data_IF_059748994130
#
_entry.id   IF_059748994130
#
_cell.length_a   1.000
_cell.length_b   1.000
_cell.length_c   1.000
_cell.angle_alpha   90.00
_cell.angle_beta   90.00
_cell.angle_gamma   90.00
#
_symmetry.space_group_name_H-M   'P 1'
#
loop_
_entity.id
_entity.type
_entity.pdbx_description
1 polymer ?
#
# COMPACT_ATOMS: atom_id res chain seq x y z
N UNK A 1 19.34 -2.56 36.10
CA UNK A 1 19.52 -3.82 34.81
C UNK A 1 18.25 -3.82 34.27
N UNK A 2 18.46 -3.93 32.67
CA UNK A 2 17.47 -3.90 31.77
C UNK A 2 17.12 -5.07 31.35
N UNK A 3 15.74 -5.18 31.74
CA UNK A 3 15.32 -6.70 31.70
C UNK A 3 15.38 -6.76 30.13
N UNK A 4 16.00 -7.70 29.25
CA UNK A 4 15.60 -7.86 27.72
C UNK A 4 14.87 -8.57 27.27
N UNK A 5 14.09 -8.14 26.40
CA UNK A 5 12.76 -8.64 26.04
C UNK A 5 13.01 -9.83 25.57
N UNK A 6 12.28 -11.20 26.04
CA UNK A 6 12.41 -12.23 26.11
C UNK A 6 10.99 -12.96 24.67
N UNK A 7 10.90 -13.26 23.69
CA UNK A 7 9.50 -13.55 22.88
C UNK A 7 9.24 -14.94 23.56
N UNK A 8 9.82 -15.67 24.29
CA UNK A 8 9.42 -16.96 24.19
C UNK A 8 8.64 -17.17 25.85
N UNK A 9 8.94 -15.93 26.30
CA UNK A 9 7.64 -15.51 27.48
C UNK A 9 6.42 -15.07 27.32
N UNK A 10 5.92 -14.93 26.11
CA UNK A 10 5.20 -14.38 25.62
C UNK A 10 3.63 -15.74 24.91
N UNK A 11 4.61 -16.81 24.22
CA UNK A 11 4.34 -18.32 23.55
C UNK A 11 3.59 -18.78 24.60
N UNK A 12 4.06 -18.86 25.86
CA UNK A 12 3.81 -19.80 27.04
C UNK A 12 2.67 -18.98 27.48
N UNK A 13 1.75 -18.45 27.01
CA UNK A 13 0.60 -17.75 27.97
C UNK A 13 -0.40 -19.40 27.09
N UNK A 14 -1.03 -19.98 28.72
CA UNK A 14 -2.06 -21.22 28.48
C UNK A 14 -2.85 -21.36 27.70
N UNK A 15 -3.47 -21.34 26.56
CA UNK A 15 -4.32 -21.32 25.59
C UNK A 15 -5.74 -21.47 26.46
N UNK A 16 -6.67 -20.47 27.07
CA UNK A 16 -7.87 -21.30 28.14
C UNK A 16 -8.21 -22.70 26.97
N UNK A 17 -8.40 -23.43 28.21
CA UNK A 17 -9.08 -24.95 27.59
C UNK A 17 -10.40 -24.39 26.89
N UNK A 18 -10.91 -24.38 25.42
CA UNK A 18 -12.70 -24.43 25.43
C UNK A 18 -13.31 -25.69 26.13
N UNK A 19 -14.28 -24.91 26.94
CA UNK A 19 -15.13 -26.01 27.03
C UNK A 19 -15.84 -26.23 25.77
N UNK A 20 -16.12 -27.81 25.55
CA UNK A 20 -16.92 -28.41 24.41
C UNK A 20 -18.30 -27.85 24.30
N UNK A 21 -18.58 -26.50 24.03
CA UNK A 21 -19.94 -26.50 23.17
C UNK A 21 -19.57 -25.71 21.82
N UNK A 22 -20.02 -27.09 20.82
CA UNK A 22 -19.85 -26.88 19.16
C UNK A 22 -20.74 -25.29 19.09
N UNK A 23 -19.18 -24.67 18.50
CA UNK A 23 -19.97 -23.24 17.68
C UNK A 23 -20.93 -23.86 16.42
N UNK A 24 -22.01 -23.56 15.72
CA UNK A 24 -22.84 -23.96 15.50
C UNK A 24 -21.40 -23.59 13.40
N UNK A 25 -21.28 -23.98 13.10
CA UNK A 25 -20.34 -23.77 11.62
C UNK A 25 -21.22 -22.71 10.95
N UNK A 26 -21.04 -21.65 11.36
CA UNK A 26 -20.58 -20.32 10.27
C UNK A 26 -19.88 -20.70 8.92
N UNK A 27 -20.17 -21.09 8.30
CA UNK A 27 -19.97 -21.33 7.15
C UNK A 27 -19.74 -20.07 6.53
N UNK A 28 -18.81 -18.98 6.13
CA UNK A 28 -18.05 -18.18 5.29
C UNK A 28 -18.56 -18.34 4.50
N UNK A 29 -19.79 -18.01 3.34
CA UNK A 29 -19.45 -17.94 1.97
C UNK A 29 -18.21 -18.16 1.13
N UNK A 30 -17.82 -18.51 0.31
CA UNK A 30 -16.97 -18.71 -0.70
C UNK A 30 -17.16 -17.02 -0.89
N UNK A 31 -16.05 -16.37 -1.74
CA UNK A 31 -16.23 -14.78 -2.39
C UNK A 31 -17.04 -15.09 -3.24
N UNK A 32 -17.19 -16.38 -4.52
CA UNK A 32 -17.32 -16.64 -5.40
C UNK A 32 -18.77 -17.38 -5.53
N UNK A 33 -19.76 -17.94 -3.97
CA UNK A 33 -20.25 -18.09 -3.55
C UNK A 33 -21.60 -16.46 -3.30
N UNK A 34 -21.08 -15.54 -2.91
CA UNK A 34 -21.48 -14.27 -2.79
C UNK A 34 -21.77 -13.83 -3.88
N UNK A 35 -21.35 -13.21 -4.74
CA UNK A 35 -21.01 -12.95 -6.15
C UNK A 35 -21.90 -13.84 -6.61
N UNK A 36 -22.29 -15.63 -6.46
CA UNK A 36 -23.11 -15.69 -7.98
C UNK A 36 -24.44 -15.45 -6.95
N UNK A 37 -24.93 -15.57 -5.92
CA UNK A 37 -26.00 -15.19 -5.11
C UNK A 37 -26.52 -13.91 -5.36
N UNK A 38 -25.83 -12.84 -5.40
CA UNK A 38 -26.11 -11.39 -5.98
C UNK A 38 -26.16 -11.10 -7.55
N UNK A 39 -25.42 -12.06 -8.18
CA UNK A 39 -25.84 -11.99 -9.76
C UNK A 39 -27.23 -12.61 -9.60
N UNK A 40 -27.61 -13.57 -9.00
CA UNK A 40 -29.06 -14.43 -9.44
C UNK A 40 -30.01 -13.94 -8.71
N UNK A 41 -29.99 -12.96 -7.87
CA UNK A 41 -31.45 -11.60 -7.43
C UNK A 41 -31.44 -10.84 -8.33
N UNK A 42 -30.44 -10.12 -8.69
CA UNK A 42 -30.18 -9.26 -10.14
C UNK A 42 -31.14 -9.78 -11.07
N UNK A 43 -31.03 -11.31 -11.48
CA UNK A 43 -31.43 -12.20 -12.52
C UNK A 43 -33.26 -12.21 -11.93
N UNK A 44 -33.51 -12.49 -10.84
CA UNK A 44 -34.81 -12.88 -10.50
C UNK A 44 -35.66 -11.45 -10.41
N UNK A 45 -35.00 -10.20 -10.01
CA UNK A 45 -35.50 -9.11 -10.87
C UNK A 45 -36.11 -8.99 -12.05
N UNK A 46 -35.31 -9.31 -12.89
CA UNK A 46 -35.38 -8.81 -13.82
C UNK A 46 -36.15 -10.15 -14.66
N UNK A 47 -36.33 -11.72 -14.35
CA UNK A 47 -37.24 -12.14 -14.67
C UNK A 47 -39.10 -11.56 -13.98
N UNK A 48 -39.07 -11.39 -12.76
CA UNK A 48 -40.22 -11.19 -12.20
C UNK A 48 -40.38 -9.96 -12.91
N UNK A 49 -39.53 -8.57 -13.58
CA UNK A 49 -39.99 -7.74 -14.16
C UNK A 49 -40.41 -7.80 -15.89
N UNK A 50 -39.84 -8.83 -16.15
CA UNK A 50 -39.72 -9.15 -17.41
C UNK A 50 -38.79 -8.02 -18.74
N UNK A 51 -37.81 -7.97 -18.04
CA UNK A 51 -37.29 -6.62 -18.84
C UNK A 51 -36.30 -7.62 -19.80
N UNK A 52 -36.07 -6.85 -21.10
CA UNK A 52 -34.57 -7.47 -22.06
C UNK A 52 -33.73 -6.27 -21.84
N UNK A 53 -32.51 -6.82 -21.50
CA UNK A 53 -31.02 -6.51 -21.44
C UNK A 53 -30.43 -6.74 -22.53
N UNK A 54 -30.43 -7.28 -23.54
CA UNK A 54 -30.44 -8.32 -24.78
C UNK A 54 -30.54 -7.68 -25.95
N UNK A 55 -31.21 -6.91 -26.24
CA UNK A 55 -31.77 -6.67 -27.28
C UNK A 55 -30.75 -5.76 -28.40
N UNK A 56 -29.21 -5.42 -27.83
CA UNK A 56 -28.11 -5.14 -28.81
C UNK A 56 -27.33 -6.25 -28.56
N UNK A 57 -26.49 -7.19 -30.12
CA UNK A 57 -26.46 -8.44 -30.26
C UNK A 57 -24.30 -8.19 -29.47
N UNK A 58 -23.92 -6.71 -29.82
CA UNK A 58 -23.00 -6.57 -29.00
C UNK A 58 -22.90 -6.54 -27.36
N UNK A 59 -24.05 -5.85 -26.71
CA UNK A 59 -24.08 -5.80 -25.62
C UNK A 59 -24.38 -7.42 -24.97
N UNK A 60 -25.50 -8.54 -25.56
CA UNK A 60 -25.62 -9.52 -25.57
C UNK A 60 -24.53 -10.68 -25.40
N UNK A 61 -23.65 -10.41 -26.85
CA UNK A 61 -22.38 -11.24 -26.70
C UNK A 61 -21.49 -11.10 -25.22
N UNK A 62 -21.25 -9.91 -25.11
CA UNK A 62 -20.13 -9.01 -24.23
C UNK A 62 -21.16 -9.56 -22.53
N UNK A 63 -22.42 -10.02 -22.37
CA UNK A 63 -22.79 -10.74 -21.52
C UNK A 63 -22.22 -11.82 -21.23
N UNK A 64 -22.11 -12.39 -22.50
CA UNK A 64 -21.53 -13.64 -22.21
C UNK A 64 -20.74 -13.84 -21.81
N UNK A 65 -19.48 -12.93 -22.54
CA UNK A 65 -18.04 -13.09 -22.20
C UNK A 65 -17.68 -12.79 -20.34
N UNK A 66 -18.91 -11.83 -20.24
CA UNK A 66 -18.88 -11.28 -18.61
C UNK A 66 -19.59 -13.07 -17.76
N UNK A 67 -20.16 -13.22 -18.22
CA UNK A 67 -20.75 -15.07 -17.56
C UNK A 67 -19.73 -16.15 -17.71
N UNK A 68 -19.28 -16.26 -18.99
CA UNK A 68 -18.53 -17.33 -19.02
C UNK A 68 -17.35 -17.15 -18.52
N UNK A 69 -16.51 -15.75 -18.60
CA UNK A 69 -15.38 -15.30 -17.81
C UNK A 69 -15.02 -15.64 -16.27
N UNK A 70 -16.62 -15.55 -15.95
CA UNK A 70 -16.52 -15.34 -14.30
C UNK A 70 -17.38 -16.70 -13.71
N UNK A 71 -17.69 -17.60 -14.55
CA UNK A 71 -18.39 -18.45 -13.85
C UNK A 71 -18.14 -19.72 -14.60
N UNK A 72 -17.61 -19.69 -15.91
CA UNK A 72 -17.37 -20.60 -16.73
C UNK A 72 -18.73 -21.55 -16.98
N UNK A 73 -18.86 -22.86 -17.09
CA UNK A 73 -19.48 -23.35 -17.66
C UNK A 73 -21.01 -22.95 -16.84
N UNK A 74 -20.89 -22.59 -15.47
CA UNK A 74 -22.13 -22.46 -14.64
C UNK A 74 -22.97 -21.01 -14.93
N UNK A 75 -21.84 -20.43 -15.87
CA UNK A 75 -22.70 -18.63 -16.53
C UNK A 75 -23.57 -18.91 -17.45
N UNK A 76 -24.06 -20.29 -18.12
CA UNK A 76 -24.47 -20.55 -19.08
C UNK A 76 -25.75 -20.31 -18.56
N UNK A 77 -26.47 -21.34 -17.88
CA UNK A 77 -27.99 -20.87 -16.88
C UNK A 77 -28.09 -19.40 -17.13
N UNK A 78 -27.37 -18.45 -16.22
CA UNK A 78 -27.84 -17.31 -15.91
C UNK A 78 -27.85 -16.52 -17.16
N UNK A 79 -26.59 -16.68 -18.16
CA UNK A 79 -26.45 -15.81 -19.61
C UNK A 79 -28.25 -16.49 -20.32
N UNK A 80 -28.66 -17.59 -20.43
CA UNK A 80 -29.88 -18.48 -20.99
C UNK A 80 -31.16 -17.22 -20.35
N UNK A 81 -30.96 -17.33 -18.65
CA UNK A 81 -32.29 -16.61 -18.03
C UNK A 81 -32.29 -15.36 -18.51
N UNK A 82 -31.13 -14.09 -18.77
CA UNK A 82 -31.78 -13.11 -19.32
C UNK A 82 -31.58 -12.88 -20.20
N UNK A 83 -31.29 -13.97 -21.39
CA UNK A 83 -31.80 -13.88 -23.04
C UNK A 83 -33.26 -13.78 -23.26
N UNK A 84 -33.99 -14.77 -22.39
CA UNK A 84 -35.08 -15.07 -22.76
C UNK A 84 -36.44 -13.95 -22.85
N UNK A 85 -35.81 -13.09 -22.93
CA UNK A 85 -36.70 -11.71 -22.60
C UNK A 85 -36.35 -10.71 -23.87
N UNK A 86 -35.73 -11.39 -24.66
CA UNK A 86 -35.40 -11.05 -26.63
C UNK A 86 -36.33 -11.54 -27.00
N UNK A 87 -37.19 -10.65 -28.14
CA UNK A 87 -38.81 -11.33 -28.79
C UNK A 87 -38.49 -12.36 -29.70
N UNK A 88 -36.83 -12.51 -30.35
CA UNK A 88 -36.72 -13.36 -31.05
C UNK A 88 -35.47 -14.63 -30.59
N UNK A 89 -35.85 -14.42 -29.21
CA UNK A 89 -34.99 -15.78 -28.10
C UNK A 89 -34.85 -16.85 -28.78
N UNK A 90 -33.85 -17.21 -29.07
CA UNK A 90 -33.73 -19.00 -29.68
C UNK A 90 -32.67 -19.95 -28.32
N UNK A 91 -32.82 -20.48 -27.84
CA UNK A 91 -32.19 -21.49 -26.70
C UNK A 91 -30.80 -21.81 -27.55
N UNK A 92 -31.10 -22.64 -28.81
CA UNK A 92 -30.06 -23.21 -29.44
C UNK A 92 -28.64 -22.36 -29.86
N UNK A 93 -29.23 -20.86 -30.60
CA UNK A 93 -28.44 -19.63 -30.37
C UNK A 93 -27.38 -19.34 -29.57
N UNK A 94 -28.53 -19.01 -28.27
CA UNK A 94 -27.88 -18.44 -27.16
C UNK A 94 -26.65 -19.79 -27.04
N UNK A 95 -27.20 -21.00 -26.65
CA UNK A 95 -26.19 -21.84 -25.95
C UNK A 95 -24.59 -22.09 -27.51
N UNK A 96 -25.15 -21.92 -28.82
CA UNK A 96 -24.10 -21.55 -29.21
C UNK A 96 -23.19 -21.01 -29.31
N UNK A 97 -23.36 -19.59 -28.61
CA UNK A 97 -23.02 -18.24 -28.87
C UNK A 97 -22.37 -18.05 -27.53
N UNK A 98 -22.47 -18.95 -26.46
CA UNK A 98 -22.23 -19.27 -25.04
C UNK A 98 -20.83 -19.90 -25.02
N UNK A 99 -21.15 -21.28 -25.79
CA UNK A 99 -19.48 -21.85 -26.49
C UNK A 99 -18.76 -21.16 -27.05
N UNK A 100 -18.94 -20.32 -27.43
CA UNK A 100 -17.89 -19.53 -28.61
C UNK A 100 -17.07 -18.28 -27.21
N UNK A 101 -18.31 -18.07 -26.26
CA UNK A 101 -17.51 -17.50 -25.19
C UNK A 101 -16.77 -18.06 -24.36
N UNK A 102 -17.13 -19.42 -23.93
CA UNK A 102 -16.21 -19.64 -23.39
C UNK A 102 -14.96 -20.52 -23.80
N UNK A 103 -14.68 -20.69 -25.41
CA UNK A 103 -13.46 -21.21 -26.07
C UNK A 103 -12.51 -19.60 -26.72
N UNK A 104 -13.22 -18.81 -26.27
CA UNK A 104 -12.34 -17.18 -26.77
C UNK A 104 -11.87 -16.48 -25.36
N UNK A 105 -11.50 -17.30 -24.63
CA UNK A 105 -10.84 -16.83 -23.04
C UNK A 105 -10.68 -15.45 -22.42
N UNK A 106 -12.01 -14.68 -22.54
CA UNK A 106 -11.89 -13.76 -22.03
C UNK A 106 -11.76 -12.39 -22.59
N UNK A 107 -12.38 -11.84 -23.06
CA UNK A 107 -11.99 -10.13 -23.68
C UNK A 107 -11.67 -8.81 -22.53
N UNK A 108 -11.82 -9.60 -21.92
CA UNK A 108 -11.04 -8.24 -20.52
C UNK A 108 -12.40 -7.55 -20.12
N UNK A 109 -14.06 -8.22 -20.21
CA UNK A 109 -15.51 -8.06 -20.02
C UNK A 109 -15.49 -8.88 -18.72
N UNK A 110 -15.90 -7.83 -17.94
CA UNK A 110 -16.28 -8.78 -16.64
C UNK A 110 -17.71 -8.29 -16.19
N UNK A 111 -17.63 -8.92 -15.23
CA UNK A 111 -19.50 -8.76 -14.73
C UNK A 111 -20.08 -7.08 -14.36
N UNK A 112 -18.95 -6.61 -14.25
CA UNK A 112 -19.31 -4.82 -14.05
C UNK A 112 -19.95 -4.38 -15.35
N UNK A 113 -20.14 -5.18 -16.68
CA UNK A 113 -21.11 -4.50 -17.84
C UNK A 113 -22.51 -5.26 -17.32
N UNK A 114 -22.62 -6.75 -16.64
CA UNK A 114 -23.76 -6.82 -16.68
C UNK A 114 -24.31 -6.14 -15.34
N UNK A 115 -24.14 -5.76 -14.32
CA UNK A 115 -24.59 -4.90 -13.67
C UNK A 115 -24.27 -3.28 -14.15
N UNK A 116 -23.93 -2.68 -15.01
CA UNK A 116 -24.22 -1.46 -15.70
C UNK A 116 -25.74 -1.98 -16.01
N UNK A 117 -25.98 -2.94 -17.40
CA UNK A 117 -27.15 -3.07 -17.96
C UNK A 117 -28.21 -2.90 -17.27
N UNK A 118 -27.83 -4.32 -16.30
CA UNK A 118 -29.31 -4.10 -15.06
C UNK A 118 -29.68 -2.98 -14.55
N UNK A 119 -28.79 -1.49 -14.34
CA UNK A 119 -28.85 -0.78 -13.64
C UNK A 119 -29.27 0.21 -14.56
N UNK A 120 -28.94 0.64 -15.56
CA UNK A 120 -29.91 0.91 -16.92
C UNK A 120 -31.33 0.62 -17.38
N UNK A 121 -31.48 -0.43 -17.52
CA UNK A 121 -32.55 -0.77 -17.51
C UNK A 121 -33.73 -0.68 -15.87
N UNK A 122 -33.35 -0.27 -14.98
CA UNK A 122 -33.88 0.04 -13.51
C UNK A 122 -34.31 -1.14 -12.53
N UNK A 123 -33.92 -1.94 -12.65
CA UNK A 123 -33.25 -2.69 -11.75
C UNK A 123 -32.38 -2.74 -10.79
N UNK A 124 -32.80 -2.18 -10.15
CA UNK A 124 -32.17 -2.19 -8.92
C UNK A 124 -31.43 -2.98 -7.97
N UNK A 125 -29.98 -3.05 -7.63
CA UNK A 125 -29.55 -4.03 -7.12
C UNK A 125 -29.61 -3.57 -5.14
N UNK A 126 -30.76 -4.84 -5.19
CA UNK A 126 -31.34 -4.42 -3.71
C UNK A 126 -30.54 -5.06 -2.48
N UNK A 127 -29.42 -5.65 -3.05
CA UNK A 127 -27.87 -6.61 -1.98
C UNK A 127 -27.57 -5.26 -2.36
N UNK A 128 -27.45 -3.94 -2.66
CA UNK A 128 -26.89 -2.83 -3.05
C UNK A 128 -27.24 -1.54 -1.75
N UNK A 129 -28.47 -1.90 -1.86
CA UNK A 129 -28.77 -1.17 -0.60
C UNK A 129 -29.31 -1.76 0.86
N UNK A 130 -29.30 -3.36 1.14
CA UNK A 130 -28.94 -3.98 1.93
C UNK A 130 -27.31 -4.56 2.25
N UNK A 131 -26.72 -4.72 0.95
CA UNK A 131 -25.28 -4.70 1.23
C UNK A 131 -24.86 -3.32 1.33
N UNK A 132 -25.07 -2.05 1.22
CA UNK A 132 -24.54 -1.22 1.89
C UNK A 132 -24.73 -0.96 3.13
N UNK A 133 -25.53 -1.75 3.59
CA UNK A 133 -26.06 -2.08 5.35
C UNK A 133 -25.34 -3.22 5.60
N UNK A 134 -24.78 -4.59 5.13
CA UNK A 134 -24.42 -5.42 5.61
C UNK A 134 -22.59 -5.62 4.99
N UNK A 135 -22.66 -5.31 3.88
CA UNK A 135 -20.81 -5.12 3.26
C UNK A 135 -20.62 -3.73 3.80
N UNK A 136 -21.14 -3.33 4.97
CA UNK A 136 -20.36 -2.76 6.24
C UNK A 136 -19.36 -3.88 7.08
N UNK A 137 -19.55 -5.04 6.84
CA UNK A 137 -18.00 -5.92 7.08
C UNK A 137 -17.13 -4.66 6.33
N UNK A 138 -16.70 -3.74 7.38
CA UNK A 138 -15.45 -2.35 6.93
C UNK A 138 -14.42 -3.54 6.82
N UNK A 139 -13.28 -3.41 6.27
CA UNK A 139 -12.06 -3.25 5.74
C UNK A 139 -12.08 -4.22 7.57
N UNK A 140 -11.37 -4.91 7.90
CA UNK A 140 -10.78 -5.51 8.93
C UNK A 140 -9.85 -4.55 9.98
N UNK A 141 -10.63 -4.45 11.40
CA UNK A 141 -9.49 -2.65 11.54
C UNK A 141 -9.50 -4.08 13.26
N UNK A 142 -8.49 -3.03 13.95
CA UNK A 142 -7.69 -3.43 14.67
C UNK A 142 -8.99 -3.45 16.22
N UNK A 143 -9.26 -4.62 17.07
CA UNK A 143 -9.41 -4.71 18.39
C UNK A 143 -9.77 -3.48 19.07
N UNK A 144 -10.55 -2.95 19.87
CA UNK A 144 -10.69 -1.88 20.85
C UNK A 144 -9.62 -1.88 21.49
N UNK A 145 -9.41 -3.19 21.96
CA UNK A 145 -8.39 -3.30 23.21
C UNK A 145 -6.89 -2.94 23.07
N UNK A 146 -6.13 -3.37 21.94
CA UNK A 146 -5.42 -2.46 20.71
C UNK A 146 -4.95 -1.21 21.57
N UNK A 147 -6.16 -0.28 21.27
CA UNK A 147 -5.94 1.19 21.57
C UNK A 147 -6.58 1.51 23.26
N UNK A 148 -6.83 0.59 24.05
CA UNK A 148 -6.63 1.04 25.36
C UNK A 148 -5.51 0.29 26.19
N UNK A 149 -4.72 -0.35 25.77
CA UNK A 149 -3.31 -0.34 26.14
C UNK A 149 -2.02 0.27 25.51
N UNK A 150 -2.26 0.93 24.94
CA UNK A 150 -1.10 1.87 24.04
C UNK A 150 -0.53 3.00 25.29
N UNK A 151 0.28 3.29 24.98
CA UNK A 151 1.46 4.32 26.06
C UNK A 151 0.67 5.31 25.82
N UNK A 152 0.22 6.68 26.88
CA UNK A 152 -0.63 7.42 26.71
C UNK A 152 -0.06 8.44 25.83
N UNK A 153 1.17 8.45 25.06
CA UNK A 153 1.79 9.50 24.11
C UNK A 153 0.66 8.81 22.75
N UNK A 154 0.80 7.77 22.50
CA UNK A 154 -0.32 7.00 21.47
C UNK A 154 -1.50 7.51 21.44
N UNK A 155 -1.89 6.77 23.03
CA UNK A 155 -3.84 7.20 23.23
C UNK A 155 -4.18 8.78 22.63
N UNK A 156 -3.30 9.70 22.83
CA UNK A 156 -3.29 11.15 22.58
C UNK A 156 -3.15 11.69 21.86
N UNK A 157 -2.49 10.75 20.81
CA UNK A 157 -2.05 10.83 19.43
C UNK A 157 -3.84 10.30 18.18
N UNK A 158 -4.23 9.17 19.05
CA UNK A 158 -5.35 8.61 18.29
C UNK A 158 -6.11 8.80 19.07
N UNK A 159 -7.01 10.05 18.70
CA UNK A 159 -8.45 11.07 19.13
C UNK A 159 -9.48 9.64 19.32
N UNK A 160 -10.35 9.65 20.35
CA UNK A 160 -10.83 9.07 21.28
C UNK A 160 -12.39 8.76 19.57
N UNK A 161 -12.64 10.09 19.14
CA UNK A 161 -14.08 10.36 18.61
C UNK A 161 -13.95 9.83 16.63
N UNK A 162 -12.51 9.29 16.42
CA UNK A 162 -12.36 9.07 14.78
C UNK A 162 -13.26 7.73 14.76
N UNK A 163 -13.58 7.15 13.50
CA UNK A 163 -13.91 6.17 12.91
C UNK A 163 -12.46 4.88 13.32
N UNK A 164 -13.02 3.68 13.31
CA UNK A 164 -12.13 2.46 13.27
C UNK A 164 -11.06 2.67 12.53
N UNK A 165 -11.10 2.59 10.85
CA UNK A 165 -10.51 2.93 10.16
C UNK A 165 -9.01 4.23 10.38
N UNK A 166 -9.67 5.41 10.41
CA UNK A 166 -9.44 5.99 11.04
C UNK A 166 -8.16 5.94 12.32
N UNK A 167 -8.43 5.31 13.28
CA UNK A 167 -7.66 4.87 14.47
C UNK A 167 -6.53 4.01 14.03
N UNK A 168 -7.10 2.89 13.39
CA UNK A 168 -6.06 1.85 12.64
C UNK A 168 -4.74 2.54 12.01
N UNK A 169 -5.27 3.40 10.86
CA UNK A 169 -4.38 4.77 10.07
C UNK A 169 -3.25 5.75 11.11
N UNK A 170 -3.92 6.32 11.74
CA UNK A 170 -3.09 6.86 12.84
C UNK A 170 -2.17 6.12 13.82
N UNK A 171 -2.89 5.04 14.26
CA UNK A 171 -1.66 3.89 14.66
C UNK A 171 -0.51 3.15 14.00
N UNK A 172 -0.93 3.11 12.98
CA UNK A 172 -0.19 2.03 11.81
C UNK A 172 0.90 3.59 11.54
N UNK A 173 0.67 4.13 10.94
CA UNK A 173 1.54 5.77 10.49
C UNK A 173 2.03 6.04 11.48
N UNK A 174 1.77 6.33 12.72
CA UNK A 174 2.34 6.72 14.26
C UNK A 174 3.57 5.96 14.29
N UNK A 175 3.14 4.68 14.08
CA UNK A 175 4.60 3.60 14.09
C UNK A 175 6.01 3.36 13.00
N UNK A 176 5.26 3.77 12.17
CA UNK A 176 5.91 3.66 11.16
C UNK A 176 7.23 5.15 10.91
N UNK A 177 6.39 6.49 11.26
CA UNK A 177 7.22 7.88 11.31
C UNK A 177 8.35 7.41 13.12
N UNK A 178 7.92 6.67 13.91
CA UNK A 178 8.78 6.70 15.13
C UNK A 178 9.73 5.51 14.93
N UNK A 179 9.01 4.71 14.05
CA UNK A 179 10.44 3.49 13.67
C UNK A 179 11.71 4.10 12.96
N UNK A 180 11.50 4.95 12.04
CA UNK A 180 12.57 5.81 11.64
C UNK A 180 13.41 6.62 12.55
N UNK A 181 12.54 6.63 13.98
CA UNK A 181 13.78 7.54 15.09
C UNK A 181 14.10 6.68 16.17
N UNK A 182 14.23 5.25 15.93
CA UNK A 182 14.86 4.36 16.62
C UNK A 182 15.94 3.10 15.94
N UNK A 183 17.05 3.79 15.59
CA UNK A 183 17.97 3.24 15.15
C UNK A 183 19.14 2.21 15.90
N UNK A 184 18.37 2.24 16.98
CA UNK A 184 19.45 1.71 17.41
C UNK A 184 18.82 0.40 18.53
N UNK A 185 17.35 0.16 17.97
CA UNK A 185 16.43 -0.76 17.88
C UNK A 185 16.41 -1.80 17.48
N UNK A 186 16.71 -2.96 17.71
CA UNK A 186 16.79 -4.30 17.00
C UNK A 186 16.65 -5.66 17.72
N UNK A 187 16.10 -6.55 16.58
CA UNK A 187 16.03 -8.09 17.45
C UNK A 187 16.95 -8.64 16.34
N UNK A 188 16.97 -9.86 16.88
CA UNK A 188 17.60 -11.02 15.90
C UNK A 188 16.53 -12.65 15.60
N UNK A 189 16.79 -12.33 14.20
CA UNK A 189 15.91 -13.04 13.35
C UNK A 189 16.55 -14.23 12.63
N UNK A 190 16.79 -15.30 12.72
CA UNK A 190 17.59 -16.20 11.85
C UNK A 190 19.38 -15.59 11.57
N UNK A 191 19.38 -15.46 13.09
CA UNK A 191 20.60 -15.43 12.59
C UNK A 191 21.65 -13.82 12.60
N UNK A 192 20.08 -12.64 12.15
CA UNK A 192 20.80 -11.26 11.54
C UNK A 192 19.78 -10.53 12.58
N UNK A 193 20.18 -9.01 12.13
CA UNK A 193 19.94 -8.17 12.92
C UNK A 193 18.92 -7.94 12.41
N UNK A 194 17.55 -7.33 12.87
CA UNK A 194 16.55 -6.64 12.12
C UNK A 194 16.11 -5.56 13.34
N UNK A 195 16.15 -4.33 12.71
CA UNK A 195 16.17 -2.94 12.89
C UNK A 195 14.22 -2.49 13.15
N UNK A 196 13.86 -1.45 13.62
CA UNK A 196 12.50 -1.00 14.13
C UNK A 196 11.91 -0.74 12.94
N UNK A 197 12.44 -0.63 12.01
CA UNK A 197 11.99 0.35 10.42
C UNK A 197 10.84 -0.71 9.96
N UNK A 198 9.87 -0.12 9.57
CA UNK A 198 8.61 0.17 9.26
C UNK A 198 8.19 0.76 7.63
N UNK A 199 7.77 -0.82 6.97
CA UNK A 199 6.85 -0.09 5.45
C UNK A 199 5.35 0.35 5.33
N UNK A 200 4.57 1.23 5.14
CA UNK A 200 3.84 1.15 5.05
C UNK A 200 2.83 1.60 3.64
N UNK A 201 1.83 1.31 2.85
CA UNK A 201 1.07 1.61 2.19
C UNK A 201 -0.25 1.44 2.52
N UNK A 202 -0.77 2.65 2.38
CA UNK A 202 -2.47 2.68 2.33
C UNK A 202 -2.81 3.43 1.04
N UNK A 203 -3.97 2.73 1.08
CA UNK A 203 -4.73 2.48 -0.20
C UNK A 203 -5.67 2.90 0.11
N UNK A 204 -6.71 3.98 -0.32
CA UNK A 204 -7.95 4.33 -0.27
C UNK A 204 -8.40 5.42 -1.63
N UNK A 205 -9.52 5.27 -1.68
CA UNK A 205 -10.33 5.76 -2.44
C UNK A 205 -10.17 7.73 -2.74
N UNK A 206 -10.09 8.41 -3.63
CA UNK A 206 -10.00 10.08 -3.34
C UNK A 206 -10.88 10.56 -2.70
N UNK A 207 -10.26 11.56 -1.41
CA UNK A 207 -11.32 11.95 0.09
C UNK A 207 -11.61 11.11 0.85
N UNK A 208 -10.97 10.07 0.74
CA UNK A 208 -11.29 8.84 1.86
C UNK A 208 -10.81 9.05 3.19
N UNK A 209 -10.29 10.17 3.55
CA UNK A 209 -9.37 10.45 4.47
C UNK A 209 -8.16 10.20 5.01
N UNK A 210 -6.69 9.88 4.00
CA UNK A 210 -5.86 9.40 3.80
C UNK A 210 -4.74 10.57 4.26
N UNK A 211 -5.08 11.85 4.16
CA UNK A 211 -4.64 13.32 4.48
C UNK A 211 -4.51 13.24 6.18
N UNK A 212 -5.09 12.69 6.83
CA UNK A 212 -5.17 12.71 8.50
C UNK A 212 -3.57 11.95 8.58
N UNK A 213 -3.29 11.55 8.03
CA UNK A 213 -1.43 10.50 7.96
C UNK A 213 -0.91 11.79 7.92
N UNK A 214 -0.78 13.03 7.57
CA UNK A 214 -0.02 13.83 8.26
C UNK A 214 0.18 14.32 9.43
N UNK A 215 -0.43 14.12 10.26
CA UNK A 215 -0.56 13.96 11.90
C UNK A 215 0.40 12.84 12.55
N UNK A 216 0.73 12.15 11.75
CA UNK A 216 1.92 10.95 12.06
C UNK A 216 3.17 11.80 11.78
N UNK A 217 3.97 12.62 10.39
CA UNK A 217 4.71 13.31 10.13
C UNK A 217 4.73 14.43 11.16
N UNK A 218 3.64 15.18 11.77
CA UNK A 218 4.04 15.72 13.20
C UNK A 218 5.02 15.28 14.17
N UNK A 219 4.69 14.20 14.41
CA UNK A 219 5.30 13.60 15.39
C UNK A 219 7.08 13.72 15.51
N UNK A 220 7.01 13.55 14.38
CA UNK A 220 8.95 13.51 14.05
C UNK A 220 9.41 14.97 13.20
N UNK A 221 8.52 15.61 13.22
CA UNK A 221 9.31 16.68 12.31
C UNK A 221 9.87 17.74 13.50
N UNK A 222 9.93 17.49 14.71
CA UNK A 222 10.79 18.33 15.57
C UNK A 222 12.08 18.07 15.05
N UNK A 223 12.33 16.44 14.91
CA UNK A 223 13.91 16.18 14.60
C UNK A 223 14.46 16.53 13.52
N UNK A 224 13.09 16.26 12.56
CA UNK A 224 13.39 16.59 10.83
C UNK A 224 14.13 18.36 10.82
N UNK A 225 13.43 18.94 11.63
CA UNK A 225 13.79 20.55 11.90
C UNK A 225 15.29 20.57 12.54
N UNK A 226 15.35 19.91 13.57
CA UNK A 226 16.76 19.98 14.14
C UNK A 226 17.77 19.83 13.34
N UNK A 227 17.89 18.69 12.98
CA UNK A 227 18.79 18.39 11.55
C UNK A 227 19.60 19.19 10.51
N UNK A 228 18.24 19.41 10.18
CA UNK A 228 17.92 20.65 9.14
C UNK A 228 18.93 22.01 9.68
N UNK A 229 18.54 22.66 10.78
CA UNK A 229 18.95 23.50 11.71
C UNK A 229 20.79 22.94 11.96
N UNK A 230 21.34 22.03 12.30
CA UNK A 230 22.41 21.95 12.23
C UNK A 230 23.11 21.70 11.05
N UNK A 231 22.64 21.30 9.97
CA UNK A 231 22.85 21.20 9.11
C UNK A 231 23.24 22.69 8.47
N UNK A 232 22.40 23.51 8.32
CA UNK A 232 22.49 24.65 8.50
C UNK A 232 23.98 25.68 8.76
N UNK A 233 24.03 25.37 10.19
CA UNK A 233 25.10 25.84 10.54
C UNK A 233 26.79 25.60 10.40
N UNK A 234 26.03 24.14 10.12
CA UNK A 234 27.74 23.72 9.71
C UNK A 234 28.18 24.15 8.15
N UNK A 235 26.73 24.54 7.62
CA UNK A 235 27.31 24.77 6.12
C UNK A 235 27.98 26.12 6.17
N UNK A 236 27.46 27.45 7.29
CA UNK A 236 28.46 28.37 7.13
C UNK A 236 29.33 28.16 7.58
N UNK A 237 29.74 27.14 8.54
CA UNK A 237 31.16 27.25 9.07
C UNK A 237 31.80 26.72 8.42
N UNK A 238 31.14 25.97 7.17
CA UNK A 238 32.16 25.39 5.83
C UNK A 238 32.23 26.32 4.72
N UNK A 239 31.29 27.04 4.55
CA UNK A 239 31.75 28.41 3.16
C UNK A 239 32.70 29.61 4.17
N UNK A 240 32.91 29.40 5.59
CA UNK A 240 33.74 30.60 6.23
C UNK A 240 35.04 29.84 5.84
N UNK A 241 35.41 28.54 6.14
CA UNK A 241 36.34 27.94 6.11
C UNK A 241 36.94 27.50 4.57
N UNK A 242 35.90 27.70 3.60
CA UNK A 242 36.22 27.36 2.24
C UNK A 242 36.86 28.63 1.84
N UNK A 243 36.06 29.97 2.30
CA UNK A 243 36.56 31.37 2.02
C UNK A 243 38.08 31.65 2.15
N UNK A 244 38.32 30.83 3.60
CA UNK A 244 39.43 31.19 3.64
C UNK A 244 40.76 30.57 3.69
N UNK A 245 40.40 29.35 2.97
CA UNK A 245 41.03 28.17 2.27
C UNK A 245 41.40 28.98 0.86
N UNK A 246 40.39 29.49 0.15
CA UNK A 246 40.57 30.16 -1.46
C UNK A 246 41.65 31.00 -1.02
N UNK A 247 41.42 31.74 -0.13
CA UNK A 247 42.20 33.14 0.15
C UNK A 247 43.72 33.11 0.47
N UNK A 248 43.57 31.50 0.54
CA UNK A 248 45.51 31.18 1.42
C UNK A 248 46.36 30.66 0.04
N UNK A 249 44.87 29.67 -1.19
CA UNK A 249 45.34 29.04 -1.96
C UNK A 249 46.56 29.66 -2.59
N UNK A 250 48.04 29.60 -2.93
CA UNK A 250 48.91 29.35 -3.73
C UNK A 250 50.38 30.23 -2.85
N UNK A 251 49.65 30.20 -1.24
CA UNK A 251 50.23 31.35 -0.19
C UNK A 251 50.89 30.24 0.71
N UNK A 252 50.09 28.85 0.98
CA UNK A 252 50.48 27.96 1.81
C UNK A 252 50.45 26.48 0.93
N UNK A 253 51.19 25.97 0.91
CA UNK A 253 51.29 24.55 0.26
C UNK A 253 50.60 23.00 1.06
N UNK A 254 50.68 23.60 2.26
CA UNK A 254 49.74 22.68 3.33
C UNK A 254 48.63 22.72 3.79
N UNK A 255 48.15 23.47 2.99
CA UNK A 255 46.29 24.14 3.36
C UNK A 255 45.63 23.15 2.71
N UNK A 256 44.66 21.77 3.42
CA UNK A 256 43.98 21.13 3.35
C UNK A 256 42.39 22.01 3.04
N UNK A 257 41.94 21.35 1.64
CA UNK A 257 40.16 21.98 1.35
C UNK A 257 39.63 21.22 2.67
N UNK A 258 38.82 22.05 3.29
CA UNK A 258 37.46 21.74 4.07
C UNK A 258 36.77 20.17 3.51
N UNK A 259 36.43 19.00 3.94
CA UNK A 259 35.76 18.28 3.78
C UNK A 259 34.16 18.72 3.73
N UNK A 260 33.59 17.74 2.56
CA UNK A 260 32.47 18.31 2.55
C UNK A 260 31.06 18.33 3.49
N UNK A 261 30.10 18.69 3.73
CA UNK A 261 29.36 18.69 4.95
C UNK A 261 28.31 17.77 4.55
N UNK A 262 27.64 16.56 5.18
CA UNK A 262 26.92 15.64 4.94
C UNK A 262 25.47 16.82 5.32
N UNK A 263 24.55 15.99 4.21
CA UNK A 263 23.00 16.99 4.15
C UNK A 263 22.27 16.08 5.42
N UNK A 264 22.08 16.36 6.27
CA UNK A 264 21.36 15.42 7.91
C UNK A 264 20.03 15.97 7.69
N UNK A 265 18.98 15.23 7.33
CA UNK A 265 17.66 15.11 7.21
C UNK A 265 16.73 13.94 7.99
N UNK A 266 15.59 13.69 8.65
CA UNK A 266 15.07 12.42 8.71
C UNK A 266 14.25 12.30 6.99
N UNK A 267 13.19 13.12 6.53
CA UNK A 267 12.70 13.56 5.64
C UNK A 267 13.84 12.68 4.50
N UNK A 268 13.87 11.59 3.66
CA UNK A 268 14.14 12.00 2.59
C UNK A 268 13.03 11.89 1.67
N UNK A 269 13.25 12.97 0.32
CA UNK A 269 12.33 13.14 -0.52
C UNK A 269 12.04 12.09 -1.51
N UNK A 270 11.07 11.85 -2.13
CA UNK A 270 10.58 10.68 -3.11
C UNK A 270 11.09 10.64 -4.19
N UNK A 271 10.94 12.05 -4.92
CA UNK A 271 11.50 12.47 -5.93
C UNK A 271 12.97 12.53 -6.27
N UNK A 272 13.94 12.12 -5.56
CA UNK A 272 15.13 11.99 -5.94
C UNK A 272 15.85 10.79 -7.00
N UNK A 273 16.77 11.18 -7.95
CA UNK A 273 17.87 10.33 -8.43
C UNK A 273 18.54 9.21 -7.52
N UNK A 274 18.39 8.19 -7.76
CA UNK A 274 19.05 6.46 -7.30
C UNK A 274 19.74 7.36 -6.12
N UNK A 275 21.18 7.91 -7.03
CA UNK A 275 22.35 8.22 -6.10
C UNK A 275 21.87 9.63 -5.11
N UNK A 276 21.47 10.45 -5.96
CA UNK A 276 20.96 11.44 -4.55
C UNK A 276 20.08 10.87 -3.48
N UNK A 277 19.20 9.76 -3.34
CA UNK A 277 18.53 9.25 -2.56
C UNK A 277 19.47 8.14 -1.67
N UNK A 278 20.30 7.74 -1.83
CA UNK A 278 21.28 7.17 -1.51
C UNK A 278 22.75 8.10 -0.36
N UNK A 279 22.85 9.07 -1.46
CA UNK A 279 24.08 10.20 -0.81
C UNK A 279 23.25 10.89 0.32
N UNK A 280 21.67 11.28 0.68
CA UNK A 280 20.84 11.54 1.93
C UNK A 280 21.12 10.67 2.56
N UNK A 281 20.61 9.51 2.41
CA UNK A 281 21.02 8.08 3.34
C UNK A 281 22.42 8.21 3.56
N UNK A 282 23.41 7.88 3.17
CA UNK A 282 24.45 8.12 3.52
C UNK A 282 24.86 9.34 4.54
N UNK A 283 24.41 10.42 4.16
CA UNK A 283 24.92 11.42 4.87
C UNK A 283 23.56 11.69 6.08
N UNK A 284 22.79 11.02 6.48
CA UNK A 284 22.27 10.72 7.58
C UNK A 284 22.51 9.66 8.44
N UNK A 285 23.70 8.84 8.54
CA UNK A 285 24.58 7.89 8.95
C UNK A 285 23.38 6.80 9.27
N UNK A 286 22.70 6.57 7.39
CA UNK A 286 22.14 4.76 6.71
C UNK A 286 20.62 5.17 7.22
N UNK A 287 19.80 6.27 8.01
CA UNK A 287 18.71 6.76 8.84
C UNK A 287 17.97 7.20 7.81
N UNK A 288 16.71 7.15 7.71
CA UNK A 288 15.63 8.43 6.85
C UNK A 288 14.42 7.58 7.11
N UNK A 289 12.94 8.56 6.36
CA UNK A 289 12.19 8.09 6.65
C UNK A 289 11.39 8.86 5.23
N UNK A 290 11.18 8.07 4.11
CA UNK A 290 10.30 8.40 3.26
C UNK A 290 8.97 8.54 3.43
N UNK A 291 8.49 9.80 3.40
CA UNK A 291 6.87 10.11 3.32
C UNK A 291 5.93 10.61 2.51
N UNK A 292 5.65 9.92 1.66
CA UNK A 292 4.71 10.48 0.72
C UNK A 292 3.40 10.48 0.68
N UNK A 293 2.09 11.33 0.27
CA UNK A 293 1.04 11.60 0.67
C UNK A 293 0.50 11.16 -1.25
N UNK A 294 1.04 11.27 -1.79
CA UNK A 294 0.56 10.58 -3.27
C UNK A 294 2.02 10.14 -3.89
N UNK A 295 1.61 8.27 -3.50
CA UNK A 295 2.43 7.43 -3.65
C UNK A 295 3.01 7.50 -5.30
N UNK A 296 2.36 7.92 -6.41
CA UNK A 296 2.93 8.00 -7.55
C UNK A 296 4.31 9.51 -7.95
N UNK A 297 4.71 9.68 -6.84
CA UNK A 297 5.75 10.74 -6.93
C UNK A 297 6.83 9.54 -6.87
N UNK A 298 6.86 8.54 -5.79
CA UNK A 298 7.78 7.64 -5.58
C UNK A 298 7.98 6.54 -6.71
N UNK A 299 6.59 6.11 -7.68
CA UNK A 299 6.15 5.44 -8.70
C UNK A 299 6.94 6.05 -10.05
N UNK A 300 6.94 7.34 -9.89
CA UNK A 300 7.60 8.32 -10.99
C UNK A 300 9.04 7.98 -11.01
N UNK A 301 9.54 7.83 -9.85
CA UNK A 301 10.61 7.90 -9.55
C UNK A 301 11.42 6.69 -9.91
N UNK A 302 10.96 5.47 -9.99
CA UNK A 302 11.19 3.86 -10.38
C UNK A 302 11.25 3.77 -11.52
N UNK A 303 10.28 4.70 -12.28
CA UNK A 303 9.93 4.79 -13.77
C UNK A 303 11.23 5.34 -14.58
N UNK A 304 11.98 6.37 -13.65
CA UNK A 304 13.05 7.52 -14.40
C UNK A 304 14.62 6.43 -14.91
N UNK A 305 14.85 6.77 -16.36
CA UNK A 305 16.13 6.34 -16.34
C UNK A 305 17.42 5.92 -15.12
N UNK A 306 17.53 7.47 -14.50
CA UNK A 306 18.07 8.00 -13.17
C UNK A 306 17.62 7.64 -11.72
N UNK A 307 16.30 7.73 -11.95
CA UNK A 307 15.98 7.18 -10.81
C UNK A 307 15.33 6.25 -9.78
N UNK A 308 15.66 5.33 -11.11
CA UNK A 308 14.94 4.18 -10.50
C UNK A 308 16.07 3.33 -9.16
N UNK A 309 15.50 3.14 -7.76
CA UNK A 309 16.44 3.06 -6.74
C UNK A 309 15.40 2.02 -5.82
N UNK A 310 14.35 1.11 -6.75
CA UNK A 310 13.38 0.12 -6.22
C UNK A 310 14.53 -1.00 -5.64
N UNK A 311 15.44 -1.11 -6.01
CA UNK A 311 16.36 -2.31 -5.72
C UNK A 311 17.24 -1.64 -4.36
N UNK A 312 17.48 -0.89 -4.14
CA UNK A 312 17.85 -0.47 -2.63
C UNK A 312 16.95 -0.34 -1.74
N UNK A 313 15.69 -0.31 -2.25
CA UNK A 313 14.71 0.43 -1.38
C UNK A 313 14.00 -1.08 -1.08
N UNK A 314 13.72 -2.47 -1.74
CA UNK A 314 14.14 -3.53 -1.09
C UNK A 314 15.24 -3.71 -0.19
N UNK A 315 16.71 -3.72 -0.69
CA UNK A 315 17.67 -3.96 0.51
C UNK A 315 17.90 -3.26 1.94
N UNK A 316 17.18 -1.94 1.54
CA UNK A 316 16.83 -1.41 2.85
C UNK A 316 16.12 -1.98 3.45
N UNK A 317 14.49 -2.01 3.02
CA UNK A 317 13.73 -3.32 4.06
C UNK A 317 14.31 -4.51 4.68
N UNK A 318 15.47 -4.85 4.27
CA UNK A 318 15.96 -6.27 4.83
C UNK A 318 17.26 -6.08 5.52
N UNK A 319 17.45 -4.38 5.32
CA UNK A 319 19.00 -3.83 5.93
C UNK A 319 20.11 -4.61 5.58
N UNK A 320 19.78 -5.10 3.88
CA UNK A 320 21.10 -4.97 2.89
C UNK A 320 21.89 -4.12 2.92
N UNK A 321 23.41 -4.22 3.12
CA UNK A 321 24.37 -3.41 2.33
C UNK A 321 23.85 -2.27 1.47
N UNK A 322 23.75 -0.76 0.86
CA UNK A 322 23.77 -0.55 -0.25
C UNK A 322 25.16 0.38 -1.06
N UNK A 323 25.12 -0.31 -1.90
CA UNK A 323 26.30 0.47 -2.18
C UNK A 323 27.01 1.13 -3.56
N UNK A 324 26.97 2.30 -3.93
CA UNK A 324 27.41 2.72 -4.87
C UNK A 324 28.61 3.91 -5.67
N UNK A 325 28.99 3.44 -6.68
CA UNK A 325 30.22 4.61 -6.96
C UNK A 325 29.95 5.41 -8.06
N UNK A 326 30.04 6.76 -7.92
CA UNK A 326 29.83 7.67 -8.71
C UNK A 326 31.18 8.34 -9.38
N UNK A 327 30.99 8.04 -10.86
CA UNK A 327 32.28 8.39 -11.13
C UNK A 327 32.73 9.79 -11.40
N UNK A 328 31.74 10.79 -11.85
CA UNK A 328 31.97 11.97 -11.50
C UNK A 328 33.13 12.76 -10.70
N UNK A 329 32.62 12.57 -9.35
CA UNK A 329 33.35 12.74 -7.99
C UNK A 329 34.44 11.40 -7.78
N UNK A 330 34.60 10.18 -8.07
CA UNK A 330 35.19 9.22 -7.66
C UNK A 330 34.70 8.79 -6.58
N UNK A 331 33.39 9.31 -5.77
CA UNK A 331 33.13 9.19 -4.51
C UNK A 331 32.57 7.43 -4.81
N UNK A 332 32.87 6.45 -3.49
CA UNK A 332 32.18 5.25 -3.16
C UNK A 332 31.48 5.70 -2.12
N UNK A 333 30.54 5.13 -2.10
CA UNK A 333 29.36 5.52 -1.13
C UNK A 333 29.16 4.22 -0.38
N UNK A 334 29.27 3.52 0.68
CA UNK A 334 28.47 1.99 1.30
C UNK A 334 28.05 2.43 2.76
N UNK A 335 26.39 1.87 2.55
CA UNK A 335 25.83 2.07 3.57
C UNK A 335 25.07 0.53 4.14
N UNK A 336 25.94 0.94 5.52
CA UNK A 336 25.63 -0.87 5.74
C UNK A 336 24.46 -0.75 7.22
N UNK A 337 23.71 -1.55 7.15
CA UNK A 337 22.28 -2.12 8.09
C UNK A 337 21.68 -0.47 7.25
N UNK A 338 20.84 -0.28 6.03
CA UNK A 338 20.30 0.60 6.28
C UNK A 338 19.28 0.76 6.96
N UNK A 339 18.37 2.22 7.93
CA UNK A 339 17.49 1.96 8.79
C UNK A 339 16.44 2.69 7.99
N UNK A 340 15.99 2.71 6.96
CA UNK A 340 15.39 3.46 6.03
C UNK A 340 13.77 3.00 6.54
N UNK A 341 12.74 3.86 6.79
CA UNK A 341 11.34 3.64 7.03
C UNK A 341 10.40 4.19 5.67
N UNK A 342 9.46 3.50 5.35
CA UNK A 342 8.45 4.27 4.22
C UNK A 342 6.86 4.35 4.63
N UNK A 343 6.50 5.56 4.63
CA UNK A 343 5.08 5.80 4.71
C UNK A 343 4.54 6.00 3.47
N UNK A 344 3.64 5.20 2.67
CA UNK A 344 3.25 6.04 1.47
C UNK A 344 1.61 5.60 1.86
N UNK A 345 1.45 6.57 0.74
CA UNK A 345 -0.33 6.47 0.12
C UNK A 345 -0.94 6.93 -0.74
N UNK A 346 -1.95 6.44 -1.32
CA UNK A 346 -2.48 6.43 -2.53
C UNK A 346 -3.48 6.00 -2.98
N UNK A 347 -4.00 6.25 -4.44
CA UNK A 347 -5.69 5.30 -4.72
C UNK A 347 -4.89 3.81 -5.13
N UNK A 348 -5.27 3.44 -5.73
CA UNK A 348 -5.49 1.73 -6.09
C UNK A 348 -4.62 1.69 -7.66
N UNK A 349 -5.15 2.53 -7.87
CA UNK A 349 -4.05 2.61 -9.49
C UNK A 349 -2.38 3.02 -9.79
N UNK A 350 -2.65 4.27 -8.31
CA UNK A 350 -1.27 4.28 -8.00
C UNK A 350 -0.19 3.44 -7.31
N UNK A 351 -0.76 2.36 -6.64
CA UNK A 351 -0.39 1.24 -6.33
C UNK A 351 0.44 0.34 -7.45
N UNK A 352 -0.44 0.03 -8.07
CA UNK A 352 0.01 -0.84 -9.56
C UNK A 352 1.19 -0.17 -10.62
N UNK A 353 1.05 1.13 -10.06
CA UNK A 353 2.36 1.80 -11.07
C UNK A 353 3.16 1.89 -9.78
N UNK A 354 3.21 1.59 -8.64
CA UNK A 354 4.75 1.25 -7.95
C UNK A 354 4.85 -0.23 -8.38
N UNK A 355 3.97 -0.52 -7.89
CA UNK A 355 4.00 -2.54 -7.92
C UNK A 355 3.38 -3.08 -8.89
N UNK A 356 3.71 -2.91 -10.58
CA UNK A 356 3.20 -3.74 -11.58
C UNK A 356 2.95 -4.96 -11.21
N UNK A 357 4.13 -5.89 -10.31
CA UNK A 357 3.19 -7.15 -10.20
C UNK A 357 3.58 -7.61 -9.25
N UNK A 358 3.40 -9.14 -8.31
CA UNK A 358 4.24 -9.62 -6.98
C UNK A 358 5.53 -9.91 -7.75
N UNK A 359 5.71 -10.36 -8.58
CA UNK A 359 6.99 -10.56 -8.68
C UNK A 359 8.22 -9.71 -8.53
N UNK A 360 7.78 -8.20 -8.42
CA UNK A 360 8.60 -7.21 -7.87
C UNK A 360 9.38 -7.19 -7.10
N UNK A 361 8.90 -7.62 -6.04
CA UNK A 361 9.06 -8.23 -4.71
C UNK A 361 9.64 -7.09 -3.67
N UNK A 362 8.40 -5.99 -3.88
CA UNK A 362 7.99 -4.71 -3.35
C UNK A 362 6.70 -5.04 -2.55
N UNK A 363 6.55 -6.86 -2.39
CA UNK A 363 4.88 -7.01 -2.01
C UNK A 363 5.68 -7.93 -0.76
#
# INVERSE_FOLDING_TARGET
MTKLFNPMEWIEMPVPQATNTEPALNIIPNEDEVLLNEVKEIIDEIEAKKIDITSDYVEWRNLGFAFSFTFGEAGRVLFQRISKFYAEYDEAECNDQFDKCLKAKGQGISLKTFFYHAQKAGVKNRTSTKANVEIQQGVPTLPISVFTELPDFLQRVIKPNTSSEERDLLLLGSLVTLSACMPKVFGIYDGRKVFANLFLFVTAQASAGKGRLSHCRQLVEPIHKAFREETKLRKQEYETALKAFNSKKGKDEGAEKPARIPEKMLFIPANNSSTGAYQLLSDSDGKGLIFETEGDTLAQAFKSEHGNYSDGFRKAFHHETISYYRRTDQEYVEIENPCLSAMLSGTPEQVSALIPSAENGLF
#
